data_IF_835113415404
#
_entry.id   IF_835113415404
#
_cell.length_a   1.000
_cell.length_b   1.000
_cell.length_c   1.000
_cell.angle_alpha   90.00
_cell.angle_beta   90.00
_cell.angle_gamma   90.00
#
_symmetry.space_group_name_H-M   'P 1'
#
loop_
_entity.id
_entity.type
_entity.pdbx_description
1 polymer ?
#
# COMPACT_ATOMS: atom_id res chain seq x y z
N UNK A 1 -48.80 30.52 -48.83
CA UNK A 1 -48.47 29.41 -47.74
C UNK A 1 -47.34 29.42 -47.58
N UNK A 2 -47.00 29.87 -45.85
CA UNK A 2 -45.97 30.65 -45.05
C UNK A 2 -44.87 28.98 -44.30
N UNK A 3 -43.42 29.06 -44.63
CA UNK A 3 -42.58 27.98 -44.02
C UNK A 3 -42.66 27.98 -42.39
N UNK A 4 -43.28 27.20 -41.91
CA UNK A 4 -42.91 27.10 -40.50
C UNK A 4 -41.20 26.28 -40.55
N UNK A 5 -40.33 27.21 -39.89
CA UNK A 5 -38.63 26.60 -39.30
C UNK A 5 -39.23 26.19 -38.36
N UNK A 6 -39.04 24.64 -38.01
CA UNK A 6 -38.60 23.92 -36.68
C UNK A 6 -37.63 24.69 -36.23
N UNK A 7 -37.88 25.24 -35.18
CA UNK A 7 -36.65 25.17 -33.80
C UNK A 7 -36.17 24.24 -33.08
N UNK A 8 -35.06 23.70 -33.34
CA UNK A 8 -34.25 22.48 -32.53
C UNK A 8 -34.26 23.18 -31.11
N UNK A 9 -34.79 22.81 -29.99
CA UNK A 9 -34.86 22.97 -28.76
C UNK A 9 -34.08 21.12 -28.06
N UNK A 10 -32.66 21.60 -28.50
CA UNK A 10 -31.30 20.30 -27.30
C UNK A 10 -31.43 20.78 -25.76
N UNK A 11 -32.14 20.62 -25.08
CA UNK A 11 -32.21 20.46 -23.84
C UNK A 11 -31.40 19.91 -23.12
N UNK A 12 -29.77 20.05 -23.18
CA UNK A 12 -28.86 19.27 -22.67
C UNK A 12 -28.95 19.49 -20.92
N UNK A 13 -29.61 18.07 -20.21
CA UNK A 13 -29.19 18.28 -19.16
C UNK A 13 -28.25 18.30 -18.60
N UNK A 14 -27.16 18.27 -18.67
CA UNK A 14 -25.70 18.02 -17.51
C UNK A 14 -26.10 17.42 -16.19
N UNK A 15 -26.83 16.39 -16.08
CA UNK A 15 -26.52 16.32 -14.40
C UNK A 15 -24.85 15.93 -13.73
N UNK A 16 -24.20 17.23 -13.36
CA UNK A 16 -22.86 17.17 -12.83
C UNK A 16 -23.36 16.33 -11.36
N UNK A 17 -22.96 15.18 -11.56
CA UNK A 17 -23.16 14.44 -10.10
C UNK A 17 -21.60 14.70 -9.16
N UNK A 18 -21.95 15.76 -8.80
CA UNK A 18 -20.60 16.07 -7.78
C UNK A 18 -20.34 15.27 -6.86
N UNK A 19 -19.77 14.16 -6.70
CA UNK A 19 -19.12 13.35 -6.07
C UNK A 19 -18.17 13.69 -4.92
N UNK A 20 -18.75 13.96 -3.72
CA UNK A 20 -18.25 14.99 -2.77
C UNK A 20 -16.54 14.06 -2.77
N UNK A 21 -15.60 14.84 -2.87
CA UNK A 21 -14.54 14.80 -2.48
C UNK A 21 -14.28 14.65 -1.15
N UNK A 22 -13.96 13.23 -0.77
CA UNK A 22 -13.97 12.47 0.90
C UNK A 22 -13.05 13.39 1.50
N UNK A 23 -13.85 14.58 2.29
CA UNK A 23 -13.30 15.24 3.50
C UNK A 23 -12.48 14.40 4.36
N UNK A 24 -11.72 14.27 4.72
CA UNK A 24 -10.88 13.28 6.06
C UNK A 24 -11.74 13.72 7.01
N UNK A 25 -12.40 12.89 7.56
CA UNK A 25 -13.19 12.91 8.80
C UNK A 25 -12.56 13.64 9.76
N UNK A 26 -12.43 14.24 10.79
CA UNK A 26 -11.89 14.98 12.30
C UNK A 26 -11.95 13.35 13.06
N UNK A 27 -12.95 12.61 12.60
CA UNK A 27 -12.77 11.25 13.77
C UNK A 27 -11.59 10.54 13.03
N UNK A 28 -11.04 10.27 11.84
CA UNK A 28 -9.89 9.56 11.52
C UNK A 28 -8.78 10.39 11.63
N UNK A 29 -8.58 11.14 12.55
CA UNK A 29 -7.38 11.66 13.22
C UNK A 29 -6.82 11.26 14.83
N UNK A 30 -7.90 10.54 15.23
CA UNK A 30 -8.13 10.21 16.42
C UNK A 30 -7.10 8.27 16.63
N UNK A 31 -6.48 8.23 16.92
CA UNK A 31 -5.60 7.10 17.18
C UNK A 31 -6.90 5.93 18.17
N UNK A 32 -7.25 6.77 18.81
CA UNK A 32 -8.13 5.72 19.92
C UNK A 32 -9.35 5.29 19.40
N UNK A 33 -9.53 5.95 18.43
CA UNK A 33 -10.75 6.10 17.89
C UNK A 33 -10.99 4.37 16.74
N UNK A 34 -9.68 3.99 16.37
CA UNK A 34 -9.13 3.17 15.50
C UNK A 34 -10.10 2.17 15.57
N UNK A 35 -10.87 1.36 15.06
CA UNK A 35 -12.19 0.36 15.04
C UNK A 35 -13.35 0.69 15.31
N UNK A 36 -13.86 2.40 15.14
CA UNK A 36 -14.76 3.01 15.57
C UNK A 36 -15.39 3.81 14.78
N UNK A 37 -14.22 4.39 13.86
CA UNK A 37 -14.18 5.34 12.62
C UNK A 37 -15.19 5.63 11.53
N UNK A 38 -15.89 4.42 11.46
CA UNK A 38 -16.32 4.26 10.15
C UNK A 38 -15.76 4.41 8.90
N UNK A 39 -14.62 3.95 8.99
CA UNK A 39 -13.61 3.58 7.62
C UNK A 39 -14.29 2.90 6.64
N UNK A 40 -14.76 2.91 5.45
CA UNK A 40 -14.78 2.06 4.77
C UNK A 40 -16.89 2.18 4.48
N UNK A 41 -16.99 2.87 5.37
CA UNK A 41 -18.29 3.54 5.33
C UNK A 41 -19.14 4.58 3.87
N UNK A 42 -19.95 4.35 3.41
CA UNK A 42 -20.51 5.26 2.18
C UNK A 42 -21.14 3.96 1.24
N UNK A 43 -21.16 5.16 -0.07
CA UNK A 43 -21.77 4.10 -1.21
C UNK A 43 -21.04 3.14 -1.54
N UNK A 44 -21.53 1.54 -1.04
CA UNK A 44 -21.02 0.24 -1.47
C UNK A 44 -22.29 -0.37 -1.92
N UNK A 45 -22.48 -1.15 -3.08
CA UNK A 45 -23.48 -2.15 -3.82
C UNK A 45 -22.95 -3.34 -3.03
N UNK A 46 -21.82 -3.35 -2.33
CA UNK A 46 -21.48 -4.58 -2.04
C UNK A 46 -21.69 -4.61 -0.05
N UNK A 47 -22.22 -5.31 0.39
CA UNK A 47 -22.51 -5.43 1.72
C UNK A 47 -21.23 -6.62 2.36
N UNK A 48 -20.82 -6.73 3.93
CA UNK A 48 -19.78 -7.31 3.82
C UNK A 48 -19.94 -8.61 4.10
N UNK A 49 -20.93 -9.32 3.53
CA UNK A 49 -20.89 -10.82 3.21
C UNK A 49 -20.84 -10.71 1.55
N UNK A 50 -21.00 -10.12 1.17
CA UNK A 50 -21.17 -10.16 -0.18
C UNK A 50 -19.34 -9.50 -0.65
N UNK A 51 -18.77 -9.07 0.19
CA UNK A 51 -17.32 -9.06 -0.37
C UNK A 51 -16.53 -10.45 0.02
N UNK A 52 -16.72 -10.89 1.56
CA UNK A 52 -16.23 -12.40 1.61
C UNK A 52 -16.32 -12.99 0.75
N UNK A 53 -18.20 -13.19 0.12
CA UNK A 53 -18.25 -14.23 -0.82
C UNK A 53 -17.48 -14.00 -1.91
N UNK A 54 -17.47 -13.07 -2.36
CA UNK A 54 -16.59 -11.77 -3.47
C UNK A 54 -15.07 -12.63 -3.44
N UNK A 55 -14.64 -12.54 -2.37
CA UNK A 55 -12.86 -12.55 -2.03
C UNK A 55 -12.92 -14.15 -1.84
N UNK A 56 -13.52 -14.76 -1.37
CA UNK A 56 -13.37 -16.30 -1.40
C UNK A 56 -13.13 -16.58 -3.29
N UNK A 57 -14.09 -16.55 -3.80
CA UNK A 57 -14.41 -16.63 -5.43
C UNK A 57 -13.23 -16.44 -6.06
N UNK A 58 -12.44 -15.56 -5.83
CA UNK A 58 -11.18 -15.09 -6.37
C UNK A 58 -10.17 -15.27 -5.22
N UNK A 59 -9.89 -15.82 -4.02
CA UNK A 59 -8.66 -16.29 -3.59
C UNK A 59 -8.78 -18.19 -3.79
N UNK A 60 -9.86 -18.69 -4.51
CA UNK A 60 -10.16 -19.41 -5.27
C UNK A 60 -9.10 -19.74 -6.19
N UNK A 61 -9.29 -18.95 -7.09
CA UNK A 61 -8.75 -18.71 -8.32
C UNK A 61 -7.63 -18.83 -8.17
N UNK A 62 -6.92 -17.66 -7.31
CA UNK A 62 -5.47 -17.67 -7.09
C UNK A 62 -4.62 -18.33 -6.75
N UNK A 63 -5.45 -19.25 -5.92
CA UNK A 63 -4.26 -20.61 -5.06
C UNK A 63 -4.73 -22.00 -6.01
N UNK A 64 -5.65 -21.71 -7.28
CA UNK A 64 -5.61 -23.03 -8.14
C UNK A 64 -4.62 -22.63 -9.20
N UNK A 65 -3.70 -21.23 -9.29
CA UNK A 65 -2.68 -21.10 -10.32
C UNK A 65 -1.48 -20.97 -9.42
N UNK A 66 -1.41 -20.34 -8.25
CA UNK A 66 -0.31 -20.27 -7.52
C UNK A 66 0.47 -21.22 -6.44
N UNK A 67 1.41 -21.28 -6.66
CA UNK A 67 2.46 -22.11 -5.45
C UNK A 67 2.89 -21.33 -4.21
N UNK A 68 1.92 -22.12 -3.43
CA UNK A 68 1.57 -21.81 -2.08
C UNK A 68 3.05 -22.73 -0.99
N UNK A 69 3.32 -21.68 -0.57
CA UNK A 69 4.51 -22.22 0.90
C UNK A 69 3.59 -22.68 1.57
N UNK A 70 4.62 -23.83 2.26
CA UNK A 70 3.84 -24.92 3.26
C UNK A 70 4.64 -24.84 5.01
N UNK A 71 5.98 -24.34 4.43
CA UNK A 71 6.83 -24.33 6.03
C UNK A 71 5.51 -23.79 7.27
N UNK A 72 5.38 -24.88 8.30
CA UNK A 72 4.69 -23.95 9.00
C UNK A 72 5.21 -22.67 10.03
N UNK A 73 6.39 -23.30 10.15
CA UNK A 73 7.26 -22.15 10.96
C UNK A 73 6.64 -20.66 10.26
N UNK A 74 7.44 -20.84 9.19
CA UNK A 74 6.80 -18.97 7.98
C UNK A 74 5.63 -18.90 8.24
N UNK A 75 4.61 -19.39 8.17
CA UNK A 75 3.12 -19.64 7.98
C UNK A 75 2.53 -18.86 8.82
N UNK A 76 2.74 -19.46 10.23
CA UNK A 76 2.37 -19.60 11.26
C UNK A 76 3.23 -17.89 12.07
N UNK A 77 4.16 -17.27 11.26
CA UNK A 77 5.17 -16.02 11.90
C UNK A 77 4.59 -15.19 10.96
N UNK A 78 4.03 -15.09 9.75
CA UNK A 78 3.47 -14.12 8.67
C UNK A 78 1.78 -14.23 9.44
N UNK A 79 1.34 -14.93 9.52
CA UNK A 79 -0.37 -14.84 10.46
C UNK A 79 -0.02 -13.86 11.70
N UNK A 80 1.17 -14.28 12.63
CA UNK A 80 0.81 -13.69 13.48
C UNK A 80 1.09 -11.96 13.31
N UNK A 81 2.05 -11.88 12.56
CA UNK A 81 2.23 -10.48 12.17
C UNK A 81 0.82 -10.01 11.65
N UNK A 82 0.36 -10.33 10.66
CA UNK A 82 -0.79 -9.90 10.07
C UNK A 82 -2.07 -9.95 11.04
N UNK A 83 -2.36 -10.86 11.69
CA UNK A 83 -3.24 -10.66 12.82
C UNK A 83 -3.00 -9.65 13.73
N UNK A 84 -1.90 -9.23 14.32
CA UNK A 84 -1.39 -8.73 15.21
C UNK A 84 -1.87 -6.87 14.06
N UNK A 85 -1.59 -6.82 13.16
CA UNK A 85 -1.30 -5.32 12.13
C UNK A 85 -3.44 -5.33 12.30
N UNK A 86 -3.84 -6.71 12.05
CA UNK A 86 -5.39 -6.55 11.97
C UNK A 86 -6.05 -5.99 13.08
N UNK A 87 -5.75 -6.62 14.22
CA UNK A 87 -6.43 -6.47 15.50
C UNK A 87 -6.28 -5.08 16.04
N UNK A 88 -5.18 -3.82 15.10
CA UNK A 88 -4.82 -2.65 15.69
C UNK A 88 -5.20 -1.53 14.27
N UNK A 89 -6.38 -2.10 13.34
CA UNK A 89 -7.01 -1.89 12.81
C UNK A 89 -8.42 -1.53 12.27
N UNK A 90 -8.89 -0.62 11.36
CA UNK A 90 -10.29 -0.35 11.13
C UNK A 90 -10.97 -1.30 10.72
N UNK A 91 -10.76 -2.76 10.04
CA UNK A 91 -10.51 -3.94 9.38
C UNK A 91 -11.91 -4.60 10.14
N UNK A 92 -12.98 -4.91 9.08
CA UNK A 92 -14.30 -5.73 10.31
C UNK A 92 -14.72 -7.29 9.12
N UNK A 93 -13.59 -7.70 8.71
CA UNK A 93 -13.86 -8.68 8.54
C UNK A 93 -12.01 -9.72 8.77
N UNK A 94 -12.71 -11.19 8.90
CA UNK A 94 -11.47 -11.84 9.13
C UNK A 94 -10.50 -12.31 7.87
N UNK A 95 -9.08 -11.98 8.63
CA UNK A 95 -8.24 -12.15 7.40
C UNK A 95 -7.65 -13.74 7.25
N UNK A 96 -7.94 -14.44 5.95
CA UNK A 96 -7.28 -15.50 5.88
C UNK A 96 -6.15 -14.83 5.21
N UNK A 97 -4.63 -15.55 5.75
CA UNK A 97 -2.77 -15.51 5.04
C UNK A 97 -2.88 -16.31 4.36
N UNK A 98 -2.03 -15.89 2.68
CA UNK A 98 -1.51 -17.47 2.46
C UNK A 98 -0.39 -16.66 1.75
N UNK A 99 0.91 -17.37 2.11
CA UNK A 99 1.96 -17.13 1.33
C UNK A 99 2.23 -17.60 0.55
N UNK A 100 2.34 -16.94 -1.24
CA UNK A 100 2.81 -17.61 -2.33
C UNK A 100 4.42 -17.73 -2.51
N UNK A 101 4.90 -18.68 -3.17
CA UNK A 101 6.43 -18.96 -3.48
C UNK A 101 6.33 -17.82 -5.21
N UNK A 102 7.08 -16.47 -4.81
CA UNK A 102 6.99 -15.97 -5.57
C UNK A 102 8.00 -14.96 -5.39
N UNK A 103 9.06 -14.97 -6.21
CA UNK A 103 10.89 -13.90 -6.16
C UNK A 103 9.72 -12.40 -6.39
N UNK A 104 8.60 -12.07 -7.10
CA UNK A 104 8.06 -10.65 -6.74
C UNK A 104 7.74 -10.44 -5.57
N UNK A 105 8.71 -9.29 -5.23
CA UNK A 105 8.13 -8.13 -4.30
C UNK A 105 6.81 -7.64 -4.41
N UNK A 106 5.78 -8.10 -3.52
CA UNK A 106 4.59 -8.14 -3.67
C UNK A 106 3.79 -8.41 -2.67
N UNK A 107 2.47 -8.26 -2.38
CA UNK A 107 1.24 -8.52 -1.37
C UNK A 107 -0.10 -7.85 -1.46
N UNK A 108 -0.98 -8.73 -1.24
CA UNK A 108 -2.38 -8.37 -2.08
C UNK A 108 -3.19 -8.83 -0.83
N UNK A 109 -4.37 -7.82 -0.57
CA UNK A 109 -5.45 -8.08 0.37
C UNK A 109 -6.42 -8.33 -1.09
N UNK A 110 -7.55 -9.39 -1.40
CA UNK A 110 -8.73 -9.29 -1.94
C UNK A 110 -9.66 -8.85 -0.79
N UNK A 111 -10.89 -8.44 -1.66
CA UNK A 111 -12.19 -8.10 -0.81
C UNK A 111 -12.49 -8.94 0.52
N UNK A 112 -13.03 -8.78 1.47
CA UNK A 112 -13.01 -9.40 2.68
C UNK A 112 -12.13 -10.52 3.35
N UNK A 113 -10.61 -10.23 3.23
CA UNK A 113 -9.54 -10.34 4.08
C UNK A 113 -8.67 -11.48 3.20
N UNK A 114 -9.09 -11.78 2.45
CA UNK A 114 -8.16 -12.89 1.93
C UNK A 114 -6.82 -11.96 1.13
N UNK A 115 -5.96 -12.59 2.05
CA UNK A 115 -4.16 -11.91 2.19
C UNK A 115 -3.22 -12.64 1.61
N UNK A 116 -2.56 -12.46 0.83
CA UNK A 116 -1.52 -12.77 -0.09
C UNK A 116 -0.48 -11.98 -0.09
N UNK A 117 0.82 -12.75 0.63
CA UNK A 117 2.17 -12.71 0.43
C UNK A 117 3.10 -13.08 -0.04
N UNK A 118 4.03 -12.68 -0.83
CA UNK A 118 5.05 -12.81 -1.82
C UNK A 118 6.63 -13.47 -1.01
N UNK A 119 6.91 -14.40 -1.45
CA UNK A 119 8.10 -14.74 -0.72
C UNK A 119 9.37 -13.97 -0.77
N UNK A 120 9.16 -13.07 -2.10
CA UNK A 120 10.14 -12.16 -2.30
C UNK A 120 9.95 -10.92 -1.45
N UNK A 121 8.44 -10.53 -0.97
CA UNK A 121 8.59 -9.13 -0.49
C UNK A 121 9.19 -9.52 0.81
N UNK A 122 8.89 -10.74 1.51
CA UNK A 122 9.23 -10.78 3.23
C UNK A 122 10.96 -11.27 2.65
N UNK A 123 11.51 -11.84 1.51
CA UNK A 123 13.22 -11.64 1.42
C UNK A 123 13.95 -9.85 0.97
N UNK A 124 13.06 -9.18 0.48
CA UNK A 124 13.27 -7.75 0.67
C UNK A 124 13.37 -7.23 1.29
N UNK A 125 12.34 -7.14 2.86
CA UNK A 125 12.12 -6.45 3.90
C UNK A 125 13.71 -6.98 4.52
N UNK A 126 13.78 -5.16 4.80
CA UNK A 126 15.36 -5.53 5.69
C UNK A 126 15.44 -5.75 7.16
N UNK A 127 13.95 -5.66 7.45
CA UNK A 127 13.42 -5.30 9.11
C UNK A 127 11.87 -5.82 9.16
N UNK A 128 11.39 -6.12 10.04
CA UNK A 128 10.08 -6.17 10.28
C UNK A 128 8.97 -5.65 10.26
N UNK A 129 9.76 -4.37 10.57
CA UNK A 129 8.58 -2.72 10.08
C UNK A 129 8.70 -2.36 9.31
N UNK A 130 9.67 -2.96 8.03
CA UNK A 130 9.20 -2.68 6.21
C UNK A 130 8.40 -3.42 6.08
N UNK A 131 8.20 -4.84 6.43
CA UNK A 131 7.28 -5.91 6.00
C UNK A 131 5.69 -5.68 6.59
N UNK A 132 5.93 -5.25 7.46
CA UNK A 132 4.84 -4.68 8.48
C UNK A 132 3.76 -3.80 8.07
N UNK A 133 4.49 -2.48 7.20
CA UNK A 133 4.45 -1.51 6.46
C UNK A 133 3.49 -1.69 5.19
N UNK A 134 3.88 -2.44 4.68
CA UNK A 134 3.36 -2.89 3.72
C UNK A 134 2.12 -3.87 3.81
N UNK A 135 2.12 -4.59 5.06
CA UNK A 135 1.14 -5.42 4.92
C UNK A 135 -0.19 -4.53 5.80
N UNK A 136 0.36 -3.48 6.41
CA UNK A 136 -0.51 -2.09 6.99
C UNK A 136 -1.67 -1.86 6.03
N UNK A 137 -0.30 -1.21 4.90
CA UNK A 137 -1.21 -0.31 4.29
C UNK A 137 -2.02 -1.61 3.27
N UNK A 138 -1.92 -3.00 3.16
CA UNK A 138 -2.81 -3.89 2.26
C UNK A 138 -4.07 -3.96 3.37
N UNK A 139 -3.63 -3.98 4.07
CA UNK A 139 -5.01 -4.19 5.99
C UNK A 139 -5.89 -2.74 5.35
N UNK A 140 -5.76 -1.30 4.99
CA UNK A 140 -5.38 -0.83 4.97
C UNK A 140 -6.55 -0.80 3.70
N UNK A 141 -6.97 -0.60 2.64
CA UNK A 141 -7.35 -1.28 1.15
C UNK A 141 -8.55 -1.98 1.43
N UNK A 142 -8.64 -2.87 2.81
CA UNK A 142 -9.69 -3.97 3.15
C UNK A 142 -10.56 -3.00 3.92
N UNK A 143 -9.70 -2.28 5.12
CA UNK A 143 -10.87 -1.88 5.96
C UNK A 143 -11.66 -0.56 5.34
N UNK A 144 -11.00 0.21 4.20
CA UNK A 144 -11.54 1.43 3.60
C UNK A 144 -12.84 0.98 2.63
N UNK A 145 -12.57 -0.48 1.87
CA UNK A 145 -13.62 -1.40 0.89
C UNK A 145 -13.31 -0.79 -0.19
N UNK A 146 -11.63 -0.46 -0.63
CA UNK A 146 -11.13 0.60 -1.79
C UNK A 146 -11.68 -0.86 -2.42
N UNK A 147 -11.62 -1.99 -2.76
CA UNK A 147 -12.11 -2.62 -4.17
C UNK A 147 -13.37 -3.15 -4.52
N UNK A 148 -14.13 -2.57 -3.69
CA UNK A 148 -15.77 -2.87 -3.84
C UNK A 148 -16.27 -1.56 -4.02
N UNK A 149 -15.57 -0.50 -3.23
CA UNK A 149 -15.74 1.33 -4.26
C UNK A 149 -15.44 0.87 -5.00
N UNK A 150 -14.75 0.44 -5.82
CA UNK A 150 -14.60 0.22 -7.33
C UNK A 150 -15.43 -0.25 -8.38
N UNK A 151 -15.65 -1.67 -7.85
CA UNK A 151 -16.78 -2.07 -8.25
C UNK A 151 -18.01 -1.25 -8.51
N UNK A 152 -18.25 -0.59 -7.24
CA UNK A 152 -19.38 0.27 -6.78
C UNK A 152 -19.84 1.37 -8.13
N UNK A 153 -18.88 1.88 -8.17
CA UNK A 153 -18.61 3.13 -9.40
C UNK A 153 -18.22 2.45 -10.83
N UNK A 154 -17.88 1.02 -11.07
CA UNK A 154 -17.89 0.85 -12.08
C UNK A 154 -19.50 0.53 -12.44
N UNK A 155 -20.49 -0.34 -11.59
CA UNK A 155 -21.85 -0.14 -11.55
C UNK A 155 -22.20 0.79 -12.24
N UNK A 156 -22.03 1.76 -11.49
CA UNK A 156 -22.58 2.89 -11.46
C UNK A 156 -22.30 4.01 -12.90
N UNK A 157 -21.44 3.71 -13.36
CA UNK A 157 -20.97 4.23 -15.13
C UNK A 157 -22.27 3.27 -16.00
N UNK A 158 -21.40 1.49 -15.68
CA UNK A 158 -22.65 0.66 -16.34
C UNK A 158 -24.05 1.42 -16.53
N UNK A 159 -24.78 1.73 -15.20
CA UNK A 159 -26.27 2.11 -15.07
C UNK A 159 -26.45 3.69 -16.02
N UNK A 160 -25.69 4.19 -15.79
CA UNK A 160 -25.52 5.79 -15.95
C UNK A 160 -25.93 5.76 -17.68
N UNK A 161 -24.58 4.97 -18.32
CA UNK A 161 -24.81 4.61 -19.85
C UNK A 161 -25.94 4.08 -20.04
N UNK A 162 -26.93 3.56 -19.58
CA UNK A 162 -27.94 2.74 -20.56
C UNK A 162 -29.11 3.42 -20.66
N UNK A 163 -28.98 4.44 -20.38
CA UNK A 163 -30.17 5.40 -21.26
C UNK A 163 -29.49 6.00 -22.77
N UNK A 164 -28.55 6.10 -22.63
CA UNK A 164 -27.53 6.55 -23.53
C UNK A 164 -27.78 5.52 -25.16
N UNK A 165 -28.09 4.28 -24.53
CA UNK A 165 -28.44 2.90 -25.41
C UNK A 165 -29.15 3.40 -26.41
N UNK A 166 -30.66 3.78 -25.62
CA UNK A 166 -32.03 4.48 -26.43
C UNK A 166 -31.89 5.51 -27.01
N UNK A 167 -31.10 6.69 -26.35
CA UNK A 167 -31.17 8.02 -27.69
C UNK A 167 -29.97 8.33 -28.49
N UNK A 168 -29.08 7.14 -28.44
CA UNK A 168 -27.71 7.48 -29.64
C UNK A 168 -28.63 7.04 -30.78
N UNK A 169 -29.05 6.06 -31.09
CA UNK A 169 -29.08 5.38 -32.46
C UNK A 169 -28.01 4.02 -32.43
N UNK A 170 -28.17 3.22 -32.07
CA UNK A 170 -27.93 1.76 -32.58
C UNK A 170 -26.33 1.51 -32.59
N UNK A 171 -25.39 1.87 -31.93
CA UNK A 171 -24.18 1.59 -32.36
C UNK A 171 -23.62 1.62 -30.71
N UNK A 172 -23.24 0.68 -30.59
CA UNK A 172 -21.82 0.11 -29.50
C UNK A 172 -21.94 -0.55 -28.32
N UNK A 173 -23.05 -0.32 -27.55
CA UNK A 173 -22.82 -1.28 -25.73
C UNK A 173 -23.49 -2.40 -25.49
N UNK A 174 -24.98 -2.54 -26.27
CA UNK A 174 -25.52 -3.49 -25.95
C UNK A 174 -25.02 -5.25 -26.48
N UNK A 175 -24.22 -5.55 -25.99
CA UNK A 175 -23.37 -6.62 -25.93
C UNK A 175 -22.57 -7.68 -24.73
N UNK A 176 -23.30 -6.48 -23.46
CA UNK A 176 -22.61 -8.13 -22.57
C UNK A 176 -23.87 -8.54 -22.02
N UNK A 177 -23.85 -9.71 -22.26
CA UNK A 177 -24.97 -10.97 -21.52
C UNK A 177 -24.62 -10.49 -19.71
N UNK A 178 -25.20 -10.75 -19.08
CA UNK A 178 -25.25 -10.45 -17.77
C UNK A 178 -24.67 -12.07 -17.69
N UNK A 179 -24.89 -12.95 -18.31
CA UNK A 179 -24.25 -14.44 -17.88
C UNK A 179 -22.69 -14.83 -18.08
N UNK A 180 -21.75 -15.06 -16.78
CA UNK A 180 -20.66 -15.16 -16.45
C UNK A 180 -19.43 -14.05 -16.97
N UNK A 181 -19.93 -13.08 -16.72
CA UNK A 181 -19.01 -11.79 -16.71
C UNK A 181 -18.02 -12.02 -15.63
N UNK A 182 -16.56 -12.56 -16.19
CA UNK A 182 -15.47 -12.11 -15.62
C UNK A 182 -15.22 -11.06 -14.78
N UNK A 183 -15.00 -10.98 -13.67
CA UNK A 183 -15.24 -9.61 -12.60
C UNK A 183 -13.27 -9.53 -13.32
N UNK A 184 -13.03 -8.37 -13.95
CA UNK A 184 -11.70 -7.93 -14.30
C UNK A 184 -10.60 -7.24 -13.08
N UNK A 185 -9.98 -7.85 -13.00
CA UNK A 185 -8.80 -7.36 -12.05
C UNK A 185 -8.43 -5.73 -12.18
N UNK A 186 -9.07 -5.22 -12.89
CA UNK A 186 -8.71 -3.50 -12.55
C UNK A 186 -9.70 -3.17 -11.88
N UNK A 187 -10.03 -3.94 -11.02
CA UNK A 187 -10.92 -3.32 -9.70
C UNK A 187 -9.85 -3.13 -8.66
N UNK A 188 -9.00 -3.61 -8.59
CA UNK A 188 -7.63 -3.53 -7.67
C UNK A 188 -6.58 -2.33 -8.35
N UNK A 189 -7.03 -1.86 -9.09
CA UNK A 189 -6.26 -0.60 -9.28
C UNK A 189 -6.71 0.60 -8.62
N UNK A 190 -6.20 1.59 -7.89
CA UNK A 190 -6.47 2.29 -6.74
C UNK A 190 -6.86 3.56 -6.93
N UNK A 191 -6.97 4.30 -6.73
CA UNK A 191 -6.90 5.97 -7.30
C UNK A 191 -6.29 6.65 -6.26
N UNK A 192 -5.66 7.74 -6.91
CA UNK A 192 -4.95 8.61 -6.04
C UNK A 192 -5.27 9.46 -4.77
N UNK A 193 -6.66 9.25 -4.56
CA UNK A 193 -7.35 9.13 -3.23
C UNK A 193 -6.99 8.18 -2.56
N UNK A 194 -7.51 6.77 -2.89
CA UNK A 194 -7.95 5.53 -2.37
C UNK A 194 -6.27 5.31 -1.76
N UNK A 195 -5.13 5.48 -2.53
CA UNK A 195 -3.69 5.06 -2.47
C UNK A 195 -3.25 5.85 -0.82
N UNK A 196 -3.65 7.04 -0.61
CA UNK A 196 -3.76 8.56 0.29
C UNK A 196 -4.02 8.16 1.39
N UNK A 197 -5.39 7.70 1.22
CA UNK A 197 -6.14 6.66 2.22
C UNK A 197 -5.79 5.55 2.99
N UNK A 198 -5.09 4.89 1.99
CA UNK A 198 -4.39 3.34 2.62
C UNK A 198 -2.78 3.87 3.68
N UNK A 199 -2.28 4.80 2.98
CA UNK A 199 -1.17 4.89 3.51
C UNK A 199 -1.23 5.86 4.83
N UNK A 200 -2.37 6.88 4.88
CA UNK A 200 -2.84 7.24 6.38
C UNK A 200 -3.17 6.54 6.94
N UNK A 201 -3.75 5.67 6.58
CA UNK A 201 -4.70 4.38 7.85
C UNK A 201 -3.85 3.51 8.07
N UNK A 202 -2.61 3.22 7.24
CA UNK A 202 -1.48 1.78 7.19
C UNK A 202 -0.45 2.36 7.93
N UNK A 203 -0.19 3.73 8.25
CA UNK A 203 0.96 4.38 8.96
C UNK A 203 0.36 4.17 10.78
N UNK A 204 -1.07 4.66 10.76
CA UNK A 204 -1.34 4.63 12.33
C UNK A 204 -1.24 3.27 12.68
N UNK A 205 -1.77 2.09 11.54
CA UNK A 205 -2.19 0.65 12.23
C UNK A 205 -0.92 0.11 12.35
N UNK A 206 0.13 0.50 12.10
CA UNK A 206 1.73 -0.30 12.35
C UNK A 206 1.72 0.59 13.46
N UNK A 207 1.76 1.78 13.50
CA UNK A 207 2.02 2.53 14.84
C UNK A 207 1.31 1.79 15.79
N UNK A 208 0.18 1.61 15.94
CA UNK A 208 -0.61 0.78 17.09
C UNK A 208 -0.55 -0.19 17.34
N UNK A 209 0.06 -0.55 16.31
CA UNK A 209 1.04 -2.73 16.49
C UNK A 209 2.22 -2.34 17.45
N UNK A 210 2.88 -0.64 16.83
CA UNK A 210 4.15 -0.40 17.65
C UNK A 210 5.17 -0.40 17.03
N UNK A 211 5.29 -0.77 15.67
CA UNK A 211 6.04 -0.66 15.05
C UNK A 211 6.59 0.97 14.69
N UNK A 212 7.93 0.76 14.23
CA UNK A 212 8.45 2.39 13.77
C UNK A 212 7.67 2.66 12.33
N UNK A 213 6.88 4.07 12.16
CA UNK A 213 6.42 4.36 10.86
C UNK A 213 7.52 4.66 9.62
N UNK A 214 8.60 4.95 10.35
CA UNK A 214 9.49 5.69 9.31
C UNK A 214 9.79 4.56 8.54
N UNK A 215 9.73 3.10 8.80
CA UNK A 215 9.95 2.06 7.92
C UNK A 215 8.92 2.09 7.11
N UNK A 216 7.68 2.45 7.02
CA UNK A 216 7.54 2.30 5.89
C UNK A 216 7.87 3.26 4.95
N UNK A 217 7.98 4.91 4.83
CA UNK A 217 8.62 5.23 4.22
C UNK A 217 10.09 4.97 3.61
N UNK A 218 11.08 3.90 4.23
CA UNK A 218 12.13 3.28 4.33
C UNK A 218 11.87 1.96 3.24
N UNK A 219 10.69 1.54 2.86
CA UNK A 219 10.23 0.38 1.81
C UNK A 219 10.06 1.27 0.92
N UNK A 220 9.37 2.31 0.98
CA UNK A 220 9.24 3.02 -0.39
C UNK A 220 10.18 3.51 -1.20
N UNK A 221 10.88 4.00 -0.37
CA UNK A 221 12.38 4.72 -0.79
C UNK A 221 13.04 3.45 -1.61
N UNK A 222 13.03 2.19 -0.92
CA UNK A 222 13.52 1.07 -1.12
C UNK A 222 13.13 0.38 -2.63
N UNK A 223 11.99 0.81 -2.96
CA UNK A 223 11.15 -0.13 -4.12
C UNK A 223 11.27 0.90 -5.22
N UNK A 224 11.20 2.23 -5.01
CA UNK A 224 11.82 3.46 -5.90
C UNK A 224 13.25 3.63 -6.59
N UNK A 225 13.76 3.03 -5.65
CA UNK A 225 15.53 3.55 -5.92
C UNK A 225 15.82 1.58 -6.58
N UNK A 226 15.19 0.78 -6.05
CA UNK A 226 15.29 -0.93 -6.67
C UNK A 226 14.27 -0.51 -8.89
N UNK A 227 13.39 0.33 -8.46
CA UNK A 227 12.91 0.48 -10.13
C UNK A 227 13.98 1.66 -10.95
N UNK A 228 14.86 2.27 -10.15
CA UNK A 228 15.25 3.63 -10.81
C UNK A 228 16.45 2.97 -11.29
N UNK A 229 17.08 1.78 -10.34
CA UNK A 229 18.21 1.31 -10.81
C UNK A 229 18.18 -0.27 -11.75
N UNK A 230 17.10 -0.69 -11.63
CA UNK A 230 16.76 -2.12 -12.79
C UNK A 230 15.04 -1.96 -13.48
N UNK A 231 15.03 -0.65 -14.36
CA UNK A 231 13.25 -0.32 -14.86
C UNK A 231 12.54 -2.07 -15.07
N UNK A 232 11.34 -1.91 -14.64
CA UNK A 232 10.40 -3.28 -14.64
C UNK A 232 10.98 -4.23 -13.48
N UNK A 233 11.76 -3.94 -12.48
CA UNK A 233 12.05 -4.68 -11.59
C UNK A 233 10.50 -4.77 -9.91
N UNK A 234 10.35 -3.54 -10.30
CA UNK A 234 9.18 -3.49 -9.32
C UNK A 234 8.24 -4.64 -9.80
N UNK A 235 7.36 -5.69 -8.85
CA UNK A 235 6.63 -6.21 -9.68
C UNK A 235 5.00 -5.44 -10.28
N UNK A 236 4.50 -6.42 -11.06
CA UNK A 236 3.26 -5.91 -11.50
C UNK A 236 1.96 -5.93 -10.61
N UNK A 237 2.02 -6.25 -10.16
CA UNK A 237 1.06 -5.84 -8.54
C UNK A 237 1.60 -4.84 -7.67
N UNK A 238 2.68 -4.15 -7.90
CA UNK A 238 3.28 -3.07 -7.06
C UNK A 238 2.86 -1.85 -8.43
N UNK A 239 2.87 -2.07 -9.79
CA UNK A 239 2.11 -1.35 -10.92
C UNK A 239 0.92 -0.91 -10.54
N UNK A 240 -0.12 -1.52 -9.95
CA UNK A 240 -1.65 -1.45 -9.28
C UNK A 240 -1.80 -0.24 -8.26
N UNK A 241 -0.74 -0.03 -7.60
CA UNK A 241 -0.41 1.29 -6.81
C UNK A 241 1.14 1.57 -5.97
N UNK A 242 1.53 2.26 -7.12
CA UNK A 242 3.30 2.18 -7.28
C UNK A 242 3.20 3.03 -6.08
N UNK A 243 4.85 3.04 -5.57
CA UNK A 243 5.28 4.42 -4.70
C UNK A 243 5.48 5.40 -5.33
N UNK A 244 5.51 6.47 -4.92
CA UNK A 244 5.87 8.08 -5.24
C UNK A 244 6.20 8.70 -4.92
N UNK A 245 7.61 9.41 -5.04
CA UNK A 245 7.31 11.03 -4.16
C UNK A 245 7.06 11.91 -3.55
N UNK A 246 5.64 11.98 -4.19
CA UNK A 246 4.54 12.47 -3.48
C UNK A 246 4.06 11.57 -2.29
N UNK A 247 3.47 10.45 -2.47
CA UNK A 247 3.56 9.54 -1.01
C UNK A 247 4.35 9.50 -0.23
N UNK A 248 5.70 9.33 -0.37
CA UNK A 248 6.46 9.46 0.44
C UNK A 248 6.29 10.94 1.33
N UNK A 249 6.34 12.07 0.78
CA UNK A 249 6.44 13.52 1.42
C UNK A 249 5.02 13.57 2.22
N UNK A 250 4.18 12.83 1.51
CA UNK A 250 2.86 13.16 2.49
C UNK A 250 2.29 12.07 3.59
N UNK A 251 3.55 10.94 3.61
CA UNK A 251 3.61 9.81 4.92
C UNK A 251 4.69 10.68 5.58
N UNK A 252 5.79 11.14 5.48
CA UNK A 252 6.52 12.02 6.23
C UNK A 252 5.94 12.51 7.31
N UNK A 253 5.04 13.58 6.32
CA UNK A 253 4.23 14.81 7.16
C UNK A 253 3.25 14.02 7.48
N UNK A 254 2.27 12.74 7.39
CA UNK A 254 1.77 12.27 8.77
C UNK A 254 2.35 12.06 9.58
N UNK A 255 3.35 10.71 9.69
CA UNK A 255 4.24 10.55 10.51
C UNK A 255 4.47 12.13 11.87
N UNK A 256 5.15 13.16 11.00
CA UNK A 256 5.28 14.09 11.82
C UNK A 256 4.25 14.74 12.51
N UNK A 257 3.10 14.92 11.94
CA UNK A 257 1.97 15.91 12.22
C UNK A 257 1.00 14.89 13.45
N UNK A 258 0.84 13.43 12.86
CA UNK A 258 -0.50 12.79 13.80
C UNK A 258 -0.15 11.89 15.14
N UNK A 259 1.52 10.82 14.63
CA UNK A 259 1.88 10.44 15.63
C UNK A 259 2.76 10.56 16.69
N UNK A 260 2.59 10.51 17.59
CA UNK A 260 3.06 10.79 18.74
C UNK A 260 4.25 10.21 18.91
N UNK A 261 5.81 10.92 19.21
CA UNK A 261 7.27 9.79 19.27
C UNK A 261 6.62 9.31 20.57
N UNK A 262 6.92 7.96 20.08
CA UNK A 262 7.28 6.70 21.21
C UNK A 262 8.57 7.06 21.99
N UNK A 263 8.73 6.12 23.22
CA UNK A 263 10.04 5.91 23.69
C UNK A 263 10.82 4.90 23.07
N UNK A 264 9.77 4.10 22.49
CA UNK A 264 10.61 2.62 21.65
C UNK A 264 9.20 2.01 20.58
N UNK A 265 10.55 1.99 19.90
CA UNK A 265 9.42 1.11 18.22
C UNK A 265 10.19 -0.32 18.14
N UNK A 266 9.03 -1.04 17.95
CA UNK A 266 9.53 -2.23 17.17
C UNK A 266 10.00 -2.28 15.47
N UNK A 267 11.52 -2.19 15.33
CA UNK A 267 11.96 -1.98 14.20
C UNK A 267 12.54 -3.42 13.68
N UNK A 268 12.98 -4.21 14.54
CA UNK A 268 12.91 -6.06 14.28
C UNK A 268 13.16 -6.58 15.54
N UNK A 269 12.53 -7.73 15.00
CA UNK A 269 12.72 -9.02 15.48
C UNK A 269 13.91 -10.28 15.41
N UNK A 270 14.24 -10.75 16.55
CA UNK A 270 15.17 -11.83 16.17
C UNK A 270 14.63 -12.91 15.42
N UNK A 271 12.74 -12.96 15.43
CA UNK A 271 11.67 -14.01 15.05
C UNK A 271 12.22 -13.54 13.46
N UNK A 272 12.07 -12.69 12.87
CA UNK A 272 11.81 -12.15 11.46
C UNK A 272 13.19 -12.46 11.20
N UNK A 273 14.29 -12.26 11.66
CA UNK A 273 15.72 -12.36 11.07
C UNK A 273 16.23 -13.99 10.66
N UNK A 274 14.94 -14.88 11.74
CA UNK A 274 15.24 -17.10 11.77
C UNK A 274 14.22 -16.98 10.62
N UNK A 275 13.07 -16.28 10.86
CA UNK A 275 12.47 -16.71 9.57
C UNK A 275 12.45 -16.57 7.87
N UNK A 276 13.36 -15.26 7.90
CA UNK A 276 13.89 -14.93 6.61
C UNK A 276 14.71 -15.95 6.32
N UNK A 277 15.84 -15.55 7.31
CA UNK A 277 16.98 -17.22 6.61
C UNK A 277 16.13 -18.49 6.42
N UNK A 278 15.70 -18.68 6.78
CA UNK A 278 15.04 -20.34 6.64
C UNK A 278 14.25 -19.61 5.36
N UNK A 279 13.58 -18.81 5.32
CA UNK A 279 13.12 -18.52 3.91
C UNK A 279 13.76 -18.66 2.78
N UNK A 280 14.81 -18.03 2.96
CA UNK A 280 16.23 -18.17 2.08
C UNK A 280 16.87 -19.44 1.48
N UNK A 281 16.94 -19.99 2.72
CA UNK A 281 17.56 -21.10 2.50
C UNK A 281 16.47 -22.67 1.91
N UNK A 282 15.22 -22.16 2.12
CA UNK A 282 14.14 -23.52 1.09
C UNK A 282 14.25 -22.82 -0.23
N UNK A 283 13.94 -21.38 -0.70
CA UNK A 283 14.08 -21.19 -2.05
C UNK A 283 15.25 -20.82 -2.43
N UNK A 284 17.09 -21.56 -2.05
CA UNK A 284 17.72 -21.53 -2.61
C UNK A 284 18.82 -20.41 -2.80
N UNK A 285 18.08 -19.22 -2.46
CA UNK A 285 18.86 -18.15 -2.20
C UNK A 285 20.18 -17.85 -1.88
N UNK A 286 21.29 -17.92 -2.76
CA UNK A 286 22.49 -17.57 -2.60
C UNK A 286 23.11 -16.73 -1.06
N UNK A 287 23.25 -17.40 0.06
CA UNK A 287 23.58 -16.34 1.44
C UNK A 287 24.75 -15.33 1.41
N UNK A 288 25.00 -14.98 -0.21
CA UNK A 288 26.12 -14.27 -0.32
C UNK A 288 25.17 -12.45 -0.52
N UNK A 289 24.19 -12.83 -0.66
CA UNK A 289 23.31 -11.41 -0.86
C UNK A 289 22.32 -10.95 0.31
N UNK A 290 21.75 -11.97 1.01
CA UNK A 290 21.70 -11.59 2.32
C UNK A 290 21.94 -11.00 3.62
N UNK A 291 21.81 -9.46 3.23
CA UNK A 291 22.26 -8.84 4.85
C UNK A 291 21.02 -9.46 6.22
N UNK A 292 21.75 -9.95 6.84
CA UNK A 292 21.52 -10.63 7.73
C UNK A 292 21.68 -9.83 8.79
N UNK A 293 21.40 -8.41 9.47
CA UNK A 293 21.77 -7.36 10.65
C UNK A 293 21.49 -7.93 11.66
N UNK A 294 22.52 -8.64 12.21
CA UNK A 294 22.63 -8.40 13.96
C UNK A 294 22.30 -10.04 14.10
N UNK A 295 23.28 -10.01 14.86
CA UNK A 295 23.44 -11.91 15.77
C UNK A 295 22.11 -11.93 16.99
N UNK A 296 21.08 -12.38 16.83
CA UNK A 296 20.61 -13.32 17.54
C UNK A 296 20.05 -11.84 18.74
N UNK A 297 19.57 -10.79 18.97
CA UNK A 297 19.03 -10.08 20.00
C UNK A 297 18.57 -9.17 19.42
N UNK A 298 17.49 -8.23 19.59
CA UNK A 298 16.41 -7.69 19.28
C UNK A 298 16.70 -6.48 19.59
N UNK A 299 16.70 -5.86 17.91
CA UNK A 299 17.31 -4.15 18.08
C UNK A 299 15.66 -3.33 18.44
N UNK A 300 16.22 -2.56 19.82
CA UNK A 300 15.32 -1.82 20.05
C UNK A 300 16.68 -0.54 20.34
N UNK A 301 16.14 0.54 19.80
CA UNK A 301 16.64 2.33 19.71
C UNK A 301 16.87 2.57 18.85
N UNK A 302 16.01 3.84 18.76
CA UNK A 302 16.66 4.81 17.93
C UNK A 302 16.41 5.97 19.07
N UNK A 303 16.79 7.07 19.80
CA UNK A 303 16.74 7.76 21.08
C UNK A 303 16.66 9.09 19.70
N UNK A 304 15.56 9.48 19.88
CA UNK A 304 14.81 11.34 19.72
C UNK A 304 16.30 11.93 19.52
N UNK A 305 16.70 12.53 19.07
CA UNK A 305 18.26 13.87 19.18
C UNK A 305 19.20 14.11 17.97
N UNK A 306 19.01 13.44 17.06
CA UNK A 306 19.93 13.88 15.92
C UNK A 306 19.31 14.29 14.76
N UNK A 307 19.57 15.89 14.60
CA UNK A 307 19.52 16.76 13.49
C UNK A 307 20.18 16.50 12.62
N UNK A 308 19.90 16.72 11.10
CA UNK A 308 20.11 15.72 10.00
C UNK A 308 21.51 16.64 9.92
N UNK A 309 23.24 15.60 8.84
CA UNK A 309 24.27 16.68 9.68
C UNK A 309 24.23 17.44 8.43
N UNK A 310 24.36 18.69 8.76
CA UNK A 310 24.46 20.01 8.41
C UNK A 310 26.04 20.00 7.72
N UNK A 311 26.13 20.74 6.35
CA UNK A 311 27.57 20.74 5.52
C UNK A 311 28.73 20.08 6.18
N UNK A 312 29.49 19.20 5.40
CA UNK A 312 30.73 19.45 5.65
C UNK A 312 31.68 20.45 5.28
N UNK A 313 32.31 20.63 6.91
CA UNK A 313 33.09 21.81 6.83
C UNK A 313 34.61 21.33 5.50
N UNK A 314 35.22 21.66 4.79
CA UNK A 314 36.17 21.17 3.76
C UNK A 314 37.60 22.65 4.53
N UNK A 315 38.41 21.23 5.43
CA UNK A 315 39.76 21.86 5.40
C UNK A 315 40.53 22.27 4.17
N UNK A 316 40.48 23.42 4.61
CA UNK A 316 41.30 24.38 3.40
C UNK A 316 42.30 24.15 4.06
N UNK A 317 43.55 23.56 3.46
CA UNK A 317 45.22 23.52 3.67
C UNK A 317 45.70 24.71 3.11
N UNK A 318 45.95 25.73 4.26
CA UNK A 318 47.11 27.00 3.29
C UNK A 318 48.20 26.65 2.64
N UNK A 319 48.44 27.08 1.59
CA UNK A 319 49.64 26.60 0.68
C UNK A 319 50.77 27.22 1.39
N UNK A 320 51.96 26.15 1.27
CA UNK A 320 53.54 27.06 1.62
C UNK A 320 53.99 27.95 0.25
N UNK A 321 54.53 29.27 0.73
CA UNK A 321 55.37 30.11 0.11
C UNK A 321 56.46 30.29 0.86
N UNK A 322 57.38 30.00 0.42
CA UNK A 322 59.10 30.06 1.32
C UNK A 322 59.37 31.52 0.62
N UNK A 323 60.47 32.26 1.03
CA UNK A 323 61.59 33.39 0.60
C UNK A 323 61.33 34.40 1.22
N UNK A 324 62.72 34.99 1.96
CA UNK A 324 63.40 36.47 1.87
C UNK A 324 63.42 36.38 3.52
N UNK A 325 64.93 36.90 3.42
CA UNK A 325 66.20 37.05 3.40
C UNK A 325 66.50 38.65 3.60
N UNK A 326 67.20 38.93 3.87
CA UNK A 326 68.19 39.89 4.91
C UNK A 326 67.65 40.97 6.17
N UNK A 327 67.86 41.28 7.18
CA UNK A 327 69.14 41.54 7.18
C UNK A 327 69.25 42.70 8.13
N UNK A 328 70.69 43.23 8.85
CA UNK A 328 70.89 44.28 9.19
C UNK A 328 70.93 44.14 10.94
N UNK A 329 72.65 44.32 11.71
CA UNK A 329 72.60 44.79 12.90
C UNK A 329 72.04 44.43 13.71
#
# INVERSE_FOLDING_TARGET
MKRARLRSLALGLIFALAIPLAAQSANEKNLKDIGHRGVGDGMNFYSVEKSIALGKQLAEQVEATARIQKDPEINEYINRLAQNLVRHSDAKVPFTVRILESPQVNAAALPGGYFFVNTGLILAADNEAELAGVMAHEIAHVAARHATRNLTKARLIDYATLPLIFVGGGIGLAGRSLAEVAIPMSFMKFSRGDEREADYLGLQYMYEAGYDPQAFVQMFEKLLSKEKKQPGTIAKAFSSHPPTPARIKDSEKEIDSLLPSRPEYILNTSNFNKIKARLAMLEHVDDTNLKLHGTGRPSLIRPNGSAAPAGKPTLKRRPGGGGGGGGGN
#
